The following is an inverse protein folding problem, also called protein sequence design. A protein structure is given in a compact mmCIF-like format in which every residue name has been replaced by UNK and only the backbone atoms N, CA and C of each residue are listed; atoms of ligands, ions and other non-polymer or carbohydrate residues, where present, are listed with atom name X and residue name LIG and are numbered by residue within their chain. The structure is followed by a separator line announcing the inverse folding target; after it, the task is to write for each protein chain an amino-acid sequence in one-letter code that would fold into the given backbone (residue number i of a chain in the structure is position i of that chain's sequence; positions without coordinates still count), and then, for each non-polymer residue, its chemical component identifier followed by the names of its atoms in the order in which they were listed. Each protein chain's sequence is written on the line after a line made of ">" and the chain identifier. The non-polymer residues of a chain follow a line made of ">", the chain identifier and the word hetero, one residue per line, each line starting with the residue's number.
data_IF_467579514548
#
_entry.id   IF_467579514548
#
_cell.length_a   1.000
_cell.length_b   1.000
_cell.length_c   1.000
_cell.angle_alpha   90.00
_cell.angle_beta   90.00
_cell.angle_gamma   90.00
#
_symmetry.space_group_name_H-M   'P 1'
#
loop_
_entity.id
_entity.type
_entity.pdbx_description
1 polymer ?
#
# COMPACT_ATOMS: atom_id res chain seq x y z
N UNK A 1 -3.46 -12.32 23.59
CA UNK A 1 -3.78 -12.56 22.42
C UNK A 1 -2.55 -12.74 21.70
N UNK A 2 -2.51 -13.57 20.62
CA UNK A 2 -1.27 -14.30 19.66
C UNK A 2 -1.41 -13.05 18.66
N UNK A 3 -0.61 -11.59 18.50
CA UNK A 3 0.03 -11.20 17.00
C UNK A 3 0.69 -12.07 16.62
N UNK A 4 0.26 -12.83 15.59
CA UNK A 4 1.19 -13.84 14.59
C UNK A 4 0.73 -12.85 13.08
N UNK A 5 1.13 -11.91 12.60
CA UNK A 5 0.60 -11.26 11.94
C UNK A 5 2.11 -11.71 10.85
N UNK A 6 2.36 -12.58 9.95
CA UNK A 6 3.28 -13.21 9.43
C UNK A 6 3.84 -12.11 8.35
N UNK A 7 5.47 -12.15 8.36
CA UNK A 7 6.18 -11.52 7.60
C UNK A 7 5.19 -11.49 5.79
N UNK A 8 4.79 -12.33 5.59
CA UNK A 8 3.43 -13.04 4.43
C UNK A 8 3.06 -11.73 4.21
N UNK A 9 1.94 -11.61 5.15
CA UNK A 9 0.88 -11.11 5.51
C UNK A 9 1.13 -9.36 5.56
N UNK A 10 1.96 -8.72 5.80
CA UNK A 10 2.36 -7.67 6.16
C UNK A 10 3.17 -7.11 4.37
N UNK A 11 3.82 -8.31 3.72
CA UNK A 11 3.58 -7.83 2.58
C UNK A 11 2.73 -7.70 1.80
N UNK A 12 1.98 -8.82 1.84
CA UNK A 12 0.56 -8.59 1.39
C UNK A 12 -0.22 -7.26 1.56
N UNK A 13 -0.12 -6.36 2.36
CA UNK A 13 -0.80 -5.61 2.85
C UNK A 13 -0.32 -4.47 2.54
N UNK A 14 1.39 -4.57 2.43
CA UNK A 14 2.41 -2.99 1.82
C UNK A 14 1.59 -3.17 0.31
N UNK A 15 2.25 -4.47 -0.75
CA UNK A 15 1.61 -4.43 -2.13
C UNK A 15 -0.08 -3.85 -2.12
N UNK A 16 -0.68 -4.23 -1.30
CA UNK A 16 -2.20 -3.65 -1.78
C UNK A 16 -1.94 -2.12 -1.99
N UNK A 17 -1.23 -1.56 -0.81
CA UNK A 17 -1.51 0.29 -0.07
C UNK A 17 -0.50 0.50 -1.18
N UNK A 18 0.15 0.16 -1.94
CA UNK A 18 0.93 0.50 -2.70
C UNK A 18 0.93 0.89 -4.12
N UNK A 19 0.02 -0.50 -4.42
CA UNK A 19 -0.75 -0.38 -5.39
C UNK A 19 -2.15 0.45 -5.77
N UNK A 20 -2.95 0.52 -4.19
CA UNK A 20 -3.89 1.52 -4.26
C UNK A 20 -3.01 2.56 -4.63
N UNK A 21 -2.10 3.06 -3.89
CA UNK A 21 -1.71 4.61 -4.26
C UNK A 21 -1.15 4.99 -5.49
N UNK A 22 -0.39 3.57 -6.51
CA UNK A 22 -0.56 3.91 -8.00
C UNK A 22 -1.62 4.13 -8.61
N UNK A 23 -2.90 3.48 -8.53
CA UNK A 23 -4.25 3.81 -9.06
C UNK A 23 -4.56 5.32 -8.70
N UNK A 24 -4.61 5.38 -7.51
CA UNK A 24 -4.81 7.16 -7.18
C UNK A 24 -4.37 8.09 -7.54
N UNK A 25 -2.66 7.96 -7.52
CA UNK A 25 -2.36 8.79 -8.79
C UNK A 25 -2.16 8.82 -10.01
N UNK A 26 -2.49 8.05 -10.95
CA UNK A 26 -2.44 7.65 -12.27
C UNK A 26 -4.24 7.62 -12.75
N UNK A 27 -5.22 8.01 -11.78
CA UNK A 27 -6.54 7.54 -12.28
C UNK A 27 -6.82 9.35 -12.62
N UNK A 28 -7.81 9.53 -13.57
CA UNK A 28 -8.70 10.83 -13.61
C UNK A 28 -9.94 10.32 -13.47
N UNK A 29 -10.17 9.54 -12.66
CA UNK A 29 -11.71 8.87 -12.30
C UNK A 29 -11.42 9.15 -10.59
N UNK A 30 -12.26 10.16 -10.10
CA UNK A 30 -12.12 11.01 -8.33
C UNK A 30 -13.14 9.83 -7.90
N UNK A 31 -13.70 8.94 -8.21
CA UNK A 31 -14.63 7.54 -7.47
C UNK A 31 -13.47 6.65 -6.88
N UNK A 32 -12.48 6.62 -8.31
CA UNK A 32 -10.97 5.44 -7.99
C UNK A 32 -10.44 6.48 -6.91
N UNK A 33 -9.91 7.16 -6.97
CA UNK A 33 -9.18 8.00 -6.26
C UNK A 33 -9.34 8.20 -5.08
N UNK A 34 -10.81 8.16 -4.46
CA UNK A 34 -11.18 8.23 -3.23
C UNK A 34 -11.31 6.72 -2.30
N UNK A 35 -11.73 5.57 -3.55
CA UNK A 35 -11.74 4.21 -2.97
C UNK A 35 -10.34 3.54 -2.46
N UNK A 36 -9.61 4.24 -3.73
CA UNK A 36 -7.96 4.02 -3.26
C UNK A 36 -7.53 4.67 -1.93
N UNK A 37 -7.87 5.38 -2.19
CA UNK A 37 -7.51 6.58 -0.67
C UNK A 37 -7.99 5.49 0.49
N UNK A 38 -9.32 5.30 0.77
CA UNK A 38 -9.93 4.38 1.36
C UNK A 38 -9.47 3.22 1.74
N UNK A 39 -8.91 2.68 0.98
CA UNK A 39 -8.21 1.17 1.02
C UNK A 39 -7.07 1.39 1.88
N UNK A 40 -6.16 2.78 1.34
CA UNK A 40 -4.54 2.76 1.60
C UNK A 40 -4.65 2.67 3.31
N UNK A 41 -6.25 3.48 3.88
CA UNK A 41 -6.42 3.82 5.45
C UNK A 41 -6.92 2.70 5.84
N UNK A 42 -7.71 1.75 5.56
CA UNK A 42 -8.42 0.91 5.80
C UNK A 42 -7.17 -0.73 6.14
N UNK A 43 -6.15 -0.20 5.33
CA UNK A 43 -5.06 -1.15 5.17
C UNK A 43 -3.95 -0.75 6.79
N UNK A 44 -3.35 0.68 6.86
CA UNK A 44 -2.87 1.49 7.66
C UNK A 44 -3.60 0.84 8.81
N UNK A 45 -5.07 0.69 9.43
CA UNK A 45 -5.75 0.52 10.47
C UNK A 45 -5.37 -1.34 10.51
N UNK A 46 -5.08 -1.99 10.14
CA UNK A 46 -5.04 -3.06 9.98
C UNK A 46 -3.59 -3.48 10.94
N UNK A 47 -2.45 -2.83 10.46
CA UNK A 47 -1.30 -2.62 10.61
C UNK A 47 -1.22 -2.32 12.29
N UNK A 48 -2.14 -0.92 12.90
CA UNK A 48 -2.26 -1.55 14.15
C UNK A 48 -2.44 -2.38 15.22
N UNK A 49 -3.09 -3.59 14.74
CA UNK A 49 -3.28 -4.61 15.39
C UNK A 49 -1.87 -5.78 14.94
N UNK A 50 -0.91 -5.38 14.75
CA UNK A 50 0.39 -6.27 14.21
C UNK A 50 1.61 -5.82 15.16
N UNK A 51 2.58 -6.80 14.66
CA UNK A 51 3.82 -5.95 15.20
C UNK A 51 5.10 -4.81 15.03
N UNK A 52 4.37 -4.41 13.89
CA UNK A 52 4.68 -2.90 12.72
C UNK A 52 4.38 -2.22 13.30
N UNK A 53 5.07 -1.09 13.45
CA UNK A 53 4.35 0.33 13.55
C UNK A 53 3.75 0.94 12.32
N UNK A 54 2.45 1.83 12.54
CA UNK A 54 2.30 2.66 11.18
C UNK A 54 3.21 3.19 10.36
N UNK A 55 4.58 3.55 10.91
CA UNK A 55 5.03 4.71 10.35
C UNK A 55 6.57 3.58 9.37
N UNK A 56 6.74 2.24 10.13
CA UNK A 56 7.25 1.26 9.55
C UNK A 56 6.60 1.10 8.37
N UNK A 57 5.17 0.54 8.18
CA UNK A 57 4.67 0.12 6.94
C UNK A 57 4.12 1.20 6.14
N UNK A 58 3.75 2.39 6.56
CA UNK A 58 3.96 3.45 6.10
C UNK A 58 4.72 4.12 4.71
N UNK A 59 6.39 3.79 5.41
CA UNK A 59 7.44 3.94 4.39
C UNK A 59 7.75 2.57 3.37
N UNK A 60 7.55 1.19 3.99
CA UNK A 60 7.38 0.03 3.42
C UNK A 60 6.76 0.39 2.05
N UNK A 61 5.41 1.10 2.35
CA UNK A 61 3.79 0.97 1.33
C UNK A 61 4.66 1.84 0.29
N UNK A 62 5.07 3.22 0.76
CA UNK A 62 5.71 4.20 0.06
C UNK A 62 7.42 3.98 -1.20
N UNK A 63 8.38 2.90 -0.41
CA UNK A 63 9.02 2.52 -1.26
C UNK A 63 8.47 1.77 -2.09
N UNK A 64 7.64 0.42 -1.94
CA UNK A 64 6.89 -0.37 -3.13
C UNK A 64 6.54 1.15 -3.98
N UNK A 65 5.29 1.61 -3.62
CA UNK A 65 4.47 2.29 -4.80
C UNK A 65 6.11 3.08 -5.10
N UNK A 66 6.86 3.80 -5.23
CA UNK A 66 7.94 3.78 -6.00
C UNK A 66 8.28 2.99 -7.02
N UNK A 67 9.06 1.84 -6.55
CA UNK A 67 9.00 1.14 -7.43
C UNK A 67 7.76 0.88 -8.67
N UNK A 68 6.65 0.33 -8.12
CA UNK A 68 6.11 0.48 -9.16
C UNK A 68 5.49 1.09 -10.19
N UNK A 69 5.72 2.56 -9.70
CA UNK A 69 6.16 3.79 -10.79
C UNK A 69 7.21 3.64 -11.57
N UNK A 70 8.43 3.28 -10.79
CA UNK A 70 9.53 2.54 -12.11
C UNK A 70 9.42 1.91 -13.09
N UNK A 71 9.06 0.64 -12.51
CA UNK A 71 8.26 -0.20 -13.27
C UNK A 71 7.39 -0.07 -14.44
N UNK A 72 6.31 0.86 -14.29
CA UNK A 72 5.45 1.22 -15.30
C UNK A 72 6.15 2.04 -16.26
N UNK A 73 7.23 2.37 -15.80
CA UNK A 73 7.99 3.67 -16.54
C UNK A 73 8.79 2.64 -18.00
N UNK A 74 9.06 1.95 -17.36
CA UNK A 74 9.96 1.33 -17.86
C UNK A 74 9.73 0.67 -18.88
N UNK A 75 8.24 -0.31 -18.48
CA UNK A 75 7.78 -1.01 -19.80
C UNK A 75 6.90 -0.19 -20.61
N UNK A 76 6.98 1.06 -20.72
CA UNK A 76 6.46 1.92 -21.60
C UNK A 76 7.84 2.52 -22.29
N UNK A 77 8.98 2.43 -22.25
CA UNK A 77 10.09 2.39 -23.42
C UNK A 77 9.81 1.24 -24.17
#
# INVERSE_FOLDING_TARGET
>A
MVNLTTTLEINALVEMAAHARLVASQSDNMDLVIASGEMVKSVEAMIANTSYTPAEFHRMSIDRYKKLVEEQTKDAE
#
